data_IF_710833029978
#
_entry.id   IF_710833029978
#
_cell.length_a   1.000
_cell.length_b   1.000
_cell.length_c   1.000
_cell.angle_alpha   90.00
_cell.angle_beta   90.00
_cell.angle_gamma   90.00
#
_symmetry.space_group_name_H-M   'P 1'
#
loop_
_entity.id
_entity.type
_entity.pdbx_description
1 polymer ?
#
# COMPACT_ATOMS: atom_id res chain seq x y z
N UNK A 1 21.19 7.89 -1.74
CA UNK A 1 19.63 8.61 -1.51
C UNK A 1 19.09 7.35 -2.13
N UNK A 2 18.25 6.66 -0.99
CA UNK A 2 17.29 5.03 -1.36
C UNK A 2 16.14 5.53 -1.73
N UNK A 3 15.83 5.04 -2.87
CA UNK A 3 14.62 5.37 -3.68
C UNK A 3 13.48 5.28 -2.79
N UNK A 4 12.98 6.39 -3.15
CA UNK A 4 11.13 7.58 -2.94
C UNK A 4 10.55 6.74 -3.76
N UNK A 5 10.61 5.49 -4.05
CA UNK A 5 9.91 4.34 -5.36
C UNK A 5 10.04 2.89 -4.83
N UNK A 6 9.06 2.43 -4.95
CA UNK A 6 8.51 1.01 -4.38
C UNK A 6 7.80 0.70 -5.47
N UNK A 7 7.95 -0.68 -6.00
CA UNK A 7 7.08 -1.09 -7.00
C UNK A 7 5.42 -1.99 -6.16
N UNK A 8 5.03 -1.61 -6.44
CA UNK A 8 3.18 -2.11 -6.17
C UNK A 8 2.92 -3.84 -5.97
N UNK A 9 3.87 -4.18 -6.76
CA UNK A 9 4.00 -6.17 -7.02
C UNK A 9 4.65 -6.54 -5.79
N UNK A 10 6.10 -5.54 -5.55
CA UNK A 10 6.41 -6.08 -4.38
C UNK A 10 5.80 -5.69 -3.18
N UNK A 11 5.49 -4.63 -2.91
CA UNK A 11 4.50 -3.95 -1.77
C UNK A 11 3.19 -5.00 -1.24
N UNK A 12 3.02 -5.74 -2.51
CA UNK A 12 1.42 -6.74 -2.85
C UNK A 12 1.62 -7.96 -2.49
N UNK A 13 3.29 -8.43 -2.68
CA UNK A 13 3.64 -9.84 -2.98
C UNK A 13 2.88 -10.99 -2.48
N UNK A 14 2.32 -10.85 -0.86
CA UNK A 14 1.85 -11.75 -0.33
C UNK A 14 0.19 -11.72 -0.16
N UNK A 15 0.05 -10.24 -0.29
CA UNK A 15 -1.64 -9.80 -0.13
C UNK A 15 -1.88 -8.67 -0.56
N UNK A 16 -3.28 -8.52 -1.11
CA UNK A 16 -3.94 -7.47 -1.89
C UNK A 16 -3.95 -6.33 -1.54
N UNK A 17 -3.77 -6.00 0.38
CA UNK A 17 -3.78 -4.89 0.97
C UNK A 17 -2.91 -5.33 2.08
N UNK A 18 -2.00 -3.52 2.46
CA UNK A 18 -1.37 -3.40 3.67
C UNK A 18 -2.02 -2.68 4.68
N UNK A 19 -1.50 -2.64 5.65
CA UNK A 19 -1.94 -1.30 6.67
C UNK A 19 -0.43 -0.80 7.19
N UNK A 20 -0.91 0.63 6.46
CA UNK A 20 0.22 1.54 7.30
C UNK A 20 0.02 1.91 8.45
N UNK A 21 0.81 1.80 9.40
CA UNK A 21 0.86 2.43 10.78
C UNK A 21 1.20 4.43 10.42
N UNK A 22 0.39 5.21 10.95
CA UNK A 22 0.63 6.39 10.84
C UNK A 22 0.13 7.02 12.13
N UNK A 23 1.06 7.14 12.84
CA UNK A 23 0.55 7.55 14.31
C UNK A 23 -0.34 6.77 15.09
N UNK A 24 -1.00 7.31 16.05
CA UNK A 24 -1.97 6.10 16.47
C UNK A 24 -3.26 5.86 15.43
N UNK A 25 -3.06 6.50 13.66
CA UNK A 25 -4.15 6.10 13.15
C UNK A 25 -3.44 5.03 12.26
N UNK A 26 -4.55 4.42 11.87
CA UNK A 26 -3.94 2.86 10.77
C UNK A 26 -4.94 3.70 9.17
N UNK A 27 -4.10 3.68 8.39
CA UNK A 27 -4.71 3.08 6.68
C UNK A 27 -4.40 1.94 6.13
N UNK A 28 -4.93 2.19 5.35
CA UNK A 28 -5.31 1.14 4.37
C UNK A 28 -5.00 1.15 2.79
N UNK A 29 -4.14 0.46 2.26
CA UNK A 29 -3.54 0.53 0.98
C UNK A 29 -4.15 -0.48 0.71
N UNK A 30 -4.55 -0.56 -0.76
CA UNK A 30 -5.19 -1.74 -1.45
C UNK A 30 -5.13 -1.86 -2.57
N UNK A 31 -4.89 -2.66 -3.13
CA UNK A 31 -5.07 -3.18 -5.25
C UNK A 31 -6.44 -3.59 -5.37
N UNK A 32 -7.09 -2.17 -6.00
CA UNK A 32 -8.56 -2.61 -6.55
C UNK A 32 -8.43 -3.72 -8.13
N UNK A 33 -9.41 -4.05 -8.32
CA UNK A 33 -9.91 -5.08 -9.00
C UNK A 33 -9.33 -4.50 -10.95
N UNK A 34 -9.07 -2.82 -10.73
CA UNK A 34 -9.09 -2.28 -11.87
C UNK A 34 -7.79 -1.95 -12.22
N UNK A 35 -6.48 -2.80 -10.92
CA UNK A 35 -4.77 -2.60 -11.03
C UNK A 35 -4.84 -0.83 -10.33
N UNK A 36 -5.60 -0.30 -9.71
CA UNK A 36 -5.45 0.94 -9.37
C UNK A 36 -5.14 1.10 -7.58
N UNK A 37 -4.21 1.74 -7.37
CA UNK A 37 -4.11 1.47 -5.95
C UNK A 37 -5.13 2.58 -5.15
N UNK A 38 -5.52 2.55 -4.04
CA UNK A 38 -6.32 3.32 -3.35
C UNK A 38 -5.98 3.43 -1.77
N UNK A 39 -5.92 4.20 -1.47
CA UNK A 39 -5.84 4.72 0.69
C UNK A 39 -6.74 5.26 1.13
N UNK A 40 -7.32 4.11 2.38
CA UNK A 40 -8.60 4.70 3.41
C UNK A 40 -8.00 4.82 4.22
N UNK A 41 -8.53 5.21 5.19
CA UNK A 41 -8.25 5.79 6.98
C UNK A 41 -9.27 4.69 7.10
#
# INVERSE_FOLDING_TARGET
>A
MRGTRIDSRELFAAEREIIIAHGEDSYRLRLTSQNKLILTK
#
